data_IF_846071980577
#
_entry.id   IF_846071980577
#
_cell.length_a   1.000
_cell.length_b   1.000
_cell.length_c   1.000
_cell.angle_alpha   90.00
_cell.angle_beta   90.00
_cell.angle_gamma   90.00
#
_symmetry.space_group_name_H-M   'P 1'
#
loop_
_entity.id
_entity.type
_entity.pdbx_description
1 polymer ?
#
# COMPACT_ATOMS: atom_id res chain seq x y z
N UNK A 1 2.71 76.06 -35.02
CA UNK A 1 1.90 74.97 -34.43
C UNK A 1 2.57 73.27 -35.83
N UNK A 2 3.06 73.25 -35.32
CA UNK A 2 3.64 72.16 -36.03
C UNK A 2 3.32 70.78 -35.61
N UNK A 3 2.40 70.08 -35.97
CA UNK A 3 1.73 68.58 -35.77
C UNK A 3 2.79 67.66 -36.08
N UNK A 4 4.09 67.37 -35.50
CA UNK A 4 4.81 66.05 -35.49
C UNK A 4 4.03 64.92 -35.33
N UNK A 5 3.26 63.99 -36.00
CA UNK A 5 3.04 62.78 -35.71
C UNK A 5 3.98 61.92 -35.92
N UNK A 6 4.86 60.74 -35.26
CA UNK A 6 5.08 59.93 -35.27
C UNK A 6 4.26 58.89 -35.48
N UNK A 7 4.00 58.58 -36.60
CA UNK A 7 3.71 56.60 -37.22
C UNK A 7 4.71 55.96 -37.03
N UNK A 8 4.94 55.70 -35.64
CA UNK A 8 6.02 55.05 -35.01
C UNK A 8 5.20 53.90 -35.08
N UNK A 9 5.31 52.83 -36.10
CA UNK A 9 4.53 51.40 -35.88
C UNK A 9 3.02 50.73 -35.59
N UNK A 10 2.28 51.54 -36.91
CA UNK A 10 1.42 50.40 -37.52
C UNK A 10 1.84 49.31 -37.47
N UNK A 11 2.53 48.47 -36.72
CA UNK A 11 3.01 46.83 -37.10
C UNK A 11 1.29 46.09 -38.03
N UNK A 12 0.89 45.67 -38.60
CA UNK A 12 0.04 45.55 -39.01
C UNK A 12 0.17 43.76 -38.93
N UNK A 13 0.02 43.29 -37.24
CA UNK A 13 -0.12 42.19 -36.82
C UNK A 13 -1.31 41.10 -37.21
N UNK A 14 -2.33 41.50 -37.68
CA UNK A 14 -3.13 40.13 -37.98
C UNK A 14 -2.93 39.10 -38.49
N UNK A 15 -1.96 38.10 -38.72
CA UNK A 15 -1.32 37.13 -39.08
C UNK A 15 -0.05 36.74 -38.41
N UNK A 16 0.96 37.67 -38.29
CA UNK A 16 2.27 37.87 -37.56
C UNK A 16 2.12 38.02 -36.42
N UNK A 17 1.33 38.62 -35.39
CA UNK A 17 1.01 38.22 -34.32
C UNK A 17 0.68 37.42 -33.61
N UNK A 18 -0.20 36.64 -34.15
CA UNK A 18 -0.24 34.97 -33.72
C UNK A 18 0.67 34.21 -33.80
N UNK A 19 1.47 34.08 -34.79
CA UNK A 19 2.94 33.17 -35.14
C UNK A 19 3.98 33.60 -33.77
N UNK A 20 3.87 35.20 -33.65
CA UNK A 20 4.76 35.75 -32.52
C UNK A 20 4.26 34.89 -31.21
N UNK A 21 3.35 34.81 -30.84
CA UNK A 21 2.64 34.83 -29.56
C UNK A 21 2.70 33.16 -29.32
N UNK A 22 2.32 32.22 -30.63
CA UNK A 22 3.21 30.92 -30.24
C UNK A 22 4.52 30.68 -30.04
N UNK A 23 5.60 31.43 -30.82
CA UNK A 23 7.19 31.31 -30.79
C UNK A 23 7.30 32.21 -29.66
N UNK A 24 6.38 33.43 -28.81
CA UNK A 24 6.75 33.87 -27.58
C UNK A 24 6.62 32.52 -26.26
N UNK A 25 5.51 32.36 -26.92
CA UNK A 25 4.62 31.11 -25.91
C UNK A 25 5.89 29.52 -25.62
N UNK A 26 6.13 29.00 -27.05
CA UNK A 26 6.86 27.73 -27.22
C UNK A 26 8.38 28.34 -26.18
N UNK A 27 9.11 29.63 -26.24
CA UNK A 27 10.06 30.35 -25.91
C UNK A 27 10.00 30.12 -24.40
N UNK A 28 8.89 30.55 -23.73
CA UNK A 28 8.61 31.49 -22.16
C UNK A 28 8.49 29.62 -21.74
N UNK A 29 7.61 28.51 -22.25
CA UNK A 29 7.60 27.09 -22.08
C UNK A 29 8.34 26.35 -22.29
N UNK A 30 9.72 26.62 -22.94
CA UNK A 30 11.36 26.35 -23.40
C UNK A 30 12.04 26.81 -21.80
N UNK A 31 12.03 27.93 -21.63
CA UNK A 31 12.81 28.07 -21.06
C UNK A 31 12.50 28.27 -19.15
N UNK A 32 11.24 28.17 -19.12
CA UNK A 32 10.53 27.93 -17.59
C UNK A 32 10.53 26.34 -17.32
N UNK A 33 9.62 25.98 -18.75
CA UNK A 33 9.28 24.48 -18.29
C UNK A 33 10.63 23.00 -18.48
N UNK A 34 11.98 23.75 -19.20
CA UNK A 34 13.24 22.76 -19.33
C UNK A 34 13.68 22.65 -17.97
N UNK A 35 13.40 23.18 -16.91
CA UNK A 35 13.93 23.35 -15.32
C UNK A 35 12.71 22.63 -15.09
N UNK A 36 11.76 22.66 -15.38
CA UNK A 36 10.93 21.82 -14.53
C UNK A 36 10.60 20.56 -15.14
N UNK A 37 10.73 20.21 -15.81
CA UNK A 37 11.21 18.70 -16.67
C UNK A 37 12.20 18.45 -16.25
N UNK A 38 13.46 18.76 -16.05
CA UNK A 38 14.33 18.33 -15.80
C UNK A 38 14.48 17.51 -14.03
N UNK A 39 13.51 18.91 -12.99
CA UNK A 39 13.84 18.59 -11.72
C UNK A 39 12.37 17.59 -11.49
N UNK A 40 11.30 17.69 -12.17
CA UNK A 40 10.71 15.98 -12.35
C UNK A 40 11.16 14.81 -13.04
N UNK A 41 12.12 14.83 -13.78
CA UNK A 41 12.94 13.71 -13.79
C UNK A 41 13.57 13.13 -12.91
N UNK A 42 14.04 14.24 -12.15
CA UNK A 42 15.13 14.11 -11.14
C UNK A 42 14.32 13.51 -10.06
N UNK A 43 13.17 13.89 -9.25
CA UNK A 43 12.34 13.46 -8.56
C UNK A 43 11.76 12.27 -8.63
N UNK A 44 11.21 11.52 -9.82
CA UNK A 44 10.60 10.24 -10.37
C UNK A 44 12.25 9.73 -10.17
N UNK A 45 13.07 9.63 -10.88
CA UNK A 45 14.96 9.09 -10.57
C UNK A 45 15.06 8.86 -9.15
N UNK A 46 14.79 10.02 -8.72
CA UNK A 46 14.86 10.34 -6.58
C UNK A 46 13.49 8.80 -6.48
N UNK A 47 12.77 9.28 -6.27
CA UNK A 47 11.59 8.76 -6.20
C UNK A 47 11.41 6.78 -6.07
N UNK A 48 12.25 6.54 -7.65
CA UNK A 48 12.78 5.16 -8.19
C UNK A 48 13.63 4.66 -7.43
N UNK A 49 14.54 5.36 -6.57
CA UNK A 49 15.88 5.02 -6.07
C UNK A 49 15.07 4.87 -4.45
N UNK A 50 13.82 5.57 -4.02
CA UNK A 50 13.52 5.36 -2.53
C UNK A 50 12.97 4.23 -2.28
N UNK A 51 11.89 4.20 -2.95
CA UNK A 51 10.97 3.71 -3.27
C UNK A 51 11.71 2.05 -2.75
N UNK A 52 12.25 1.19 -3.49
CA UNK A 52 12.62 -0.23 -2.92
C UNK A 52 13.05 -0.05 -1.41
N UNK A 53 13.60 0.71 -1.18
CA UNK A 53 13.92 1.03 0.71
C UNK A 53 13.33 0.94 1.20
N UNK A 54 12.18 1.84 0.98
CA UNK A 54 11.03 2.37 2.09
C UNK A 54 9.90 1.25 2.38
N UNK A 55 9.91 0.61 0.72
CA UNK A 55 9.16 -0.95 0.50
C UNK A 55 9.82 -1.72 1.30
N UNK A 56 11.50 -2.03 1.34
CA UNK A 56 11.70 -3.23 1.96
C UNK A 56 11.65 -3.00 3.48
N UNK A 57 11.66 -1.87 3.98
CA UNK A 57 11.63 -1.58 5.61
C UNK A 57 10.27 -1.50 5.82
N UNK A 58 9.19 -1.02 5.29
CA UNK A 58 7.83 -0.90 5.47
C UNK A 58 7.48 -3.05 5.24
N UNK A 59 7.53 -3.33 4.33
CA UNK A 59 7.50 -4.57 4.31
C UNK A 59 8.37 -5.83 5.80
N UNK A 60 9.44 -5.36 6.06
CA UNK A 60 10.00 -5.98 7.12
C UNK A 60 9.42 -5.46 8.09
N UNK A 61 8.80 -4.32 8.59
CA UNK A 61 8.04 -4.41 9.68
C UNK A 61 6.98 -4.45 9.57
N UNK A 62 5.98 -4.84 8.98
CA UNK A 62 4.75 -5.53 8.55
C UNK A 62 5.15 -6.95 8.78
N UNK A 63 5.84 -7.85 8.40
CA UNK A 63 6.11 -9.26 8.89
C UNK A 63 6.58 -9.65 10.16
N UNK A 64 7.10 -8.60 10.89
CA UNK A 64 7.46 -8.84 12.34
C UNK A 64 6.73 -8.47 13.28
N UNK A 65 5.50 -7.65 12.69
CA UNK A 65 4.21 -7.47 13.43
C UNK A 65 3.03 -8.51 12.94
N UNK A 66 2.93 -8.97 12.06
CA UNK A 66 2.41 -9.95 11.49
C UNK A 66 2.31 -11.40 11.64
N UNK A 67 3.72 -11.93 11.78
CA UNK A 67 4.09 -13.00 12.12
C UNK A 67 3.84 -13.20 13.15
N UNK A 68 3.13 -14.68 13.55
CA UNK A 68 3.22 -15.23 14.84
C UNK A 68 3.88 -16.49 14.85
N UNK A 69 4.64 -16.86 15.97
CA UNK A 69 5.31 -17.86 16.41
C UNK A 69 4.10 -18.74 17.56
N UNK A 70 3.78 -19.82 17.27
CA UNK A 70 2.50 -20.52 18.34
C UNK A 70 2.48 -22.02 18.03
N UNK A 71 2.65 -22.64 18.95
CA UNK A 71 2.18 -24.18 18.77
C UNK A 71 1.04 -24.70 18.29
N UNK A 72 1.01 -25.87 17.27
CA UNK A 72 -0.10 -26.29 17.00
C UNK A 72 -0.72 -27.08 18.46
N UNK A 73 -2.10 -26.48 18.64
CA UNK A 73 -2.91 -27.33 19.64
C UNK A 73 -2.85 -28.79 19.45
N UNK A 74 -3.06 -29.78 18.20
CA UNK A 74 -3.54 -30.64 18.12
C UNK A 74 -2.24 -31.53 18.23
N UNK A 75 -1.29 -31.42 17.16
CA UNK A 75 -0.11 -32.11 17.41
C UNK A 75 1.25 -31.41 18.15
N UNK A 76 1.22 -30.17 19.01
CA UNK A 76 2.36 -29.88 19.06
C UNK A 76 3.60 -28.90 18.69
N UNK A 77 2.95 -29.07 17.01
CA UNK A 77 4.71 -28.42 16.47
C UNK A 77 4.33 -27.22 16.54
N UNK A 78 5.62 -26.66 16.88
CA UNK A 78 5.99 -24.97 16.43
C UNK A 78 5.85 -24.37 14.79
N UNK A 79 5.38 -23.55 14.44
CA UNK A 79 5.32 -23.12 13.12
C UNK A 79 5.24 -21.85 13.31
N UNK A 80 5.43 -21.22 12.21
CA UNK A 80 4.81 -19.11 12.36
C UNK A 80 4.02 -19.17 10.98
N UNK A 81 2.64 -19.00 11.39
CA UNK A 81 2.08 -18.15 10.50
C UNK A 81 1.55 -16.34 10.50
N UNK A 82 1.29 -16.36 9.04
CA UNK A 82 0.81 -14.87 8.85
C UNK A 82 -0.69 -14.53 9.21
N UNK A 83 -0.61 -13.53 10.25
CA UNK A 83 -2.01 -13.21 11.19
C UNK A 83 -3.17 -13.33 10.33
N UNK A 84 -4.04 -13.41 10.41
CA UNK A 84 -5.36 -12.87 9.85
C UNK A 84 -5.70 -13.91 8.48
N UNK A 85 -4.93 -14.91 8.35
CA UNK A 85 -4.97 -16.09 7.40
C UNK A 85 -5.02 -17.66 7.93
N UNK A 86 -6.10 -18.30 7.49
CA UNK A 86 -6.39 -19.84 7.55
C UNK A 86 -5.28 -20.26 7.21
N UNK A 87 -4.71 -21.23 7.91
CA UNK A 87 -3.33 -21.59 7.82
C UNK A 87 -3.27 -23.41 8.15
N UNK A 88 -2.81 -24.27 7.26
CA UNK A 88 -2.82 -25.41 7.28
C UNK A 88 -1.16 -26.09 8.37
N UNK A 89 -1.33 -26.56 9.21
CA UNK A 89 -0.19 -27.21 10.28
C UNK A 89 0.50 -27.93 8.98
N UNK A 90 2.13 -28.17 9.13
CA UNK A 90 2.80 -28.49 7.99
C UNK A 90 3.14 -30.62 8.52
N UNK A 91 2.91 -30.48 9.54
CA UNK A 91 2.75 -31.34 10.56
C UNK A 91 1.87 -32.49 10.47
N UNK A 92 0.23 -32.32 11.27
CA UNK A 92 -0.87 -32.99 11.10
C UNK A 92 -1.67 -32.40 10.40
N UNK A 93 -1.53 -31.51 9.45
CA UNK A 93 -2.29 -31.02 8.18
C UNK A 93 -3.48 -30.23 8.84
N UNK A 94 -4.08 -29.93 9.91
CA UNK A 94 -5.23 -29.86 10.14
C UNK A 94 -5.01 -27.91 9.97
N UNK A 95 -6.63 -27.51 9.56
CA UNK A 95 -6.73 -26.16 9.40
C UNK A 95 -6.74 -25.44 10.34
N UNK A 96 -6.24 -24.18 10.52
CA UNK A 96 -6.13 -23.64 12.05
C UNK A 96 -6.43 -21.77 11.52
N UNK A 97 -7.27 -21.82 12.28
CA UNK A 97 -7.46 -19.89 12.28
C UNK A 97 -6.58 -19.37 13.47
N UNK A 98 -5.95 -18.29 13.15
CA UNK A 98 -5.06 -17.40 14.18
C UNK A 98 -6.50 -16.17 14.99
N UNK A 99 -6.44 -16.15 15.73
CA UNK A 99 -7.21 -15.30 16.59
C UNK A 99 -6.77 -14.78 17.68
N UNK A 100 -6.34 -13.50 18.07
CA UNK A 100 -5.80 -12.63 19.33
C UNK A 100 -4.19 -13.47 19.08
N UNK A 101 -3.82 -13.89 18.13
CA UNK A 101 -2.08 -14.14 18.36
C UNK A 101 -1.80 -15.47 18.72
N UNK A 102 -2.98 -16.72 18.69
CA UNK A 102 -2.54 -17.78 18.84
C UNK A 102 -3.75 -18.79 17.84
N UNK A 103 -3.25 -20.07 17.99
CA UNK A 103 -3.25 -21.15 17.06
C UNK A 103 -4.75 -21.84 17.48
N UNK A 104 -5.74 -21.53 17.10
CA UNK A 104 -7.49 -22.12 17.05
C UNK A 104 -7.64 -22.72 16.24
N UNK A 105 -8.37 -24.18 16.38
CA UNK A 105 -9.14 -24.76 15.16
C UNK A 105 -10.33 -24.13 14.68
N UNK A 106 -10.50 -24.40 13.30
CA UNK A 106 -11.61 -23.64 12.44
C UNK A 106 -12.91 -24.20 13.00
N UNK A 107 -13.23 -24.06 14.07
CA UNK A 107 -14.87 -24.36 14.21
C UNK A 107 -15.67 -23.43 13.53
N UNK A 108 -16.86 -24.12 12.74
CA UNK A 108 -17.93 -23.73 11.83
C UNK A 108 -18.77 -23.41 13.22
N UNK A 109 -19.37 -21.49 12.45
CA UNK A 109 -20.54 -21.48 13.68
C UNK A 109 -21.24 -22.22 14.10
N UNK A 110 -21.43 -23.31 15.17
CA UNK A 110 -22.39 -23.86 15.19
C UNK A 110 -22.10 -25.10 16.02
N UNK A 111 -20.49 -25.73 16.70
CA UNK A 111 -19.97 -26.41 17.33
C UNK A 111 -19.86 -25.89 18.47
N UNK A 112 -21.01 -26.34 19.61
CA UNK A 112 -20.91 -25.53 20.92
C UNK A 112 -19.29 -27.13 21.81
N UNK A 113 -18.48 -26.21 22.08
CA UNK A 113 -17.86 -26.92 22.95
C UNK A 113 -18.10 -27.63 23.73
N UNK A 114 -18.49 -28.70 24.10
CA UNK A 114 -19.36 -29.96 24.87
C UNK A 114 -18.21 -29.97 26.51
N UNK A 115 -17.86 -29.05 27.04
CA UNK A 115 -17.69 -29.38 28.61
C UNK A 115 -18.26 -30.44 28.82
N UNK A 116 -17.84 -31.99 28.79
CA UNK A 116 -18.65 -33.09 29.35
C UNK A 116 -18.16 -32.72 31.05
N UNK A 117 -18.98 -32.18 31.44
CA UNK A 117 -19.11 -32.66 33.32
C UNK A 117 -19.45 -33.95 33.75
N UNK A 118 -18.92 -34.65 33.60
CA UNK A 118 -19.02 -36.16 34.37
C UNK A 118 -20.04 -35.78 35.58
N UNK A 119 -21.28 -36.01 35.55
CA UNK A 119 -22.32 -35.80 36.17
C UNK A 119 -22.38 -37.30 37.08
N UNK A 120 -21.74 -37.42 38.11
CA UNK A 120 -21.47 -38.66 39.41
C UNK A 120 -23.06 -39.17 39.37
N UNK A 121 -23.65 -39.94 38.69
CA UNK A 121 -25.03 -40.31 39.66
C UNK A 121 -24.48 -41.08 40.69
N UNK A 122 -25.54 -40.41 41.70
CA UNK A 122 -25.53 -41.61 43.29
C UNK A 122 -26.52 -42.29 42.65
N UNK A 123 -26.28 -43.84 42.41
CA UNK A 123 -27.67 -44.71 42.69
C UNK A 123 -27.39 -44.84 43.67
N UNK A 124 -28.89 -44.33 44.18
CA UNK A 124 -29.45 -44.75 45.22
C UNK A 124 -30.23 -46.38 45.26
N UNK A 125 -29.67 -47.41 45.69
CA UNK A 125 -29.62 -48.42 45.69
C UNK A 125 -30.85 -49.23 46.61
N UNK A 126 -32.10 -49.62 46.27
CA UNK A 126 -33.28 -49.90 47.00
C UNK A 126 -33.63 -51.11 48.06
#
# INVERSE_FOLDING_TARGET
>A
MNQNNPNLLQLNLSGAGCWLTLLATFLLVGTVGLGFVVKSILFVIGLLLILPVIGWLGLRWWLDRNLIKDQCPVCGYNFTAVNQTQCQCPSCGETLKIEQGHFVRFNPPGTIDVEAVDVSVKQIEN
#
